data_IF_427299112756
#
_entry.id   IF_427299112756
#
_cell.length_a   1.000
_cell.length_b   1.000
_cell.length_c   1.000
_cell.angle_alpha   90.00
_cell.angle_beta   90.00
_cell.angle_gamma   90.00
#
_symmetry.space_group_name_H-M   'P 1'
#
loop_
_entity.id
_entity.type
_entity.pdbx_description
1 polymer ?
#
# COMPACT_ATOMS: atom_id res chain seq x y z
N UNK A 1 -6.74 17.58 17.80
CA UNK A 1 -6.47 16.46 17.92
C UNK A 1 -5.72 15.92 16.04
N UNK A 2 -4.49 15.31 15.87
CA UNK A 2 -3.88 14.92 14.99
C UNK A 2 -4.81 14.22 14.15
N UNK A 3 -4.81 13.95 12.77
CA UNK A 3 -4.89 13.36 11.60
C UNK A 3 -3.17 12.06 11.33
N UNK A 4 -3.32 11.45 11.92
CA UNK A 4 -1.76 10.18 11.48
C UNK A 4 -2.20 9.77 10.28
N UNK A 5 -1.17 9.95 9.40
CA UNK A 5 -0.95 9.44 8.08
C UNK A 5 0.40 8.72 7.99
N UNK A 6 0.16 7.62 7.67
CA UNK A 6 2.15 6.88 7.47
C UNK A 6 2.12 6.31 6.26
N UNK A 7 3.44 6.38 5.88
CA UNK A 7 3.99 5.81 4.49
C UNK A 7 4.91 5.06 5.08
N UNK A 8 5.06 3.68 4.40
CA UNK A 8 6.41 3.00 4.11
C UNK A 8 7.26 3.52 3.17
N UNK A 9 8.67 3.66 2.90
CA UNK A 9 9.16 3.77 2.01
C UNK A 9 10.89 3.31 2.48
N UNK A 10 11.48 3.15 1.24
CA UNK A 10 13.06 2.64 1.10
C UNK A 10 13.44 4.01 0.58
N UNK A 11 15.04 4.21 0.63
CA UNK A 11 15.88 5.29 0.31
C UNK A 11 15.18 6.15 -1.18
N UNK A 12 15.59 5.16 -2.16
CA UNK A 12 14.82 5.63 -3.40
C UNK A 12 13.87 5.49 -3.99
N UNK A 13 12.76 5.66 -2.76
CA UNK A 13 11.76 5.90 -3.15
C UNK A 13 11.32 7.13 -2.30
N UNK A 14 11.74 7.76 -2.24
CA UNK A 14 12.17 9.47 -1.64
C UNK A 14 11.52 10.32 -2.71
N UNK A 15 11.74 10.09 -4.06
CA UNK A 15 11.52 10.85 -4.81
C UNK A 15 9.73 11.10 -5.42
N UNK A 16 9.29 10.02 -5.40
CA UNK A 16 7.68 9.35 -5.27
C UNK A 16 7.24 9.98 -4.38
N UNK A 17 7.78 9.76 -3.02
CA UNK A 17 6.61 10.03 -1.46
C UNK A 17 7.24 11.47 -1.50
N UNK A 18 7.81 11.87 -2.09
CA UNK A 18 8.15 13.97 -2.09
C UNK A 18 6.97 14.55 -2.69
N UNK A 19 6.89 13.82 -4.17
CA UNK A 19 5.53 13.97 -4.66
C UNK A 19 4.08 13.87 -4.27
N UNK A 20 4.21 12.55 -3.18
CA UNK A 20 2.60 12.60 -2.65
C UNK A 20 2.74 13.21 -1.90
N UNK A 21 3.91 13.75 -0.48
CA UNK A 21 3.84 14.05 0.84
C UNK A 21 3.45 15.76 -0.03
N UNK A 22 3.94 16.73 -0.98
CA UNK A 22 3.64 17.79 -1.46
C UNK A 22 2.52 17.93 -1.80
N UNK A 23 1.85 16.79 -2.37
CA UNK A 23 0.13 16.94 -3.26
C UNK A 23 -0.71 16.96 -1.70
N UNK A 24 -0.23 16.19 -0.72
CA UNK A 24 -0.88 16.22 0.29
C UNK A 24 -0.86 17.16 0.97
N UNK A 25 0.18 17.87 1.18
CA UNK A 25 0.80 19.30 1.99
C UNK A 25 -0.21 20.51 1.28
N UNK A 26 -0.15 20.25 -0.44
CA UNK A 26 -1.41 21.47 -0.67
C UNK A 26 -2.16 21.56 -0.88
N UNK A 27 -3.18 20.39 -0.14
CA UNK A 27 -4.86 20.34 0.07
C UNK A 27 -4.90 19.70 1.54
N UNK A 28 -3.60 19.76 2.40
CA UNK A 28 -4.45 20.19 3.91
C UNK A 28 -5.14 21.37 4.55
N UNK A 29 -6.30 20.70 5.04
CA UNK A 29 -6.91 21.95 5.79
C UNK A 29 -6.32 23.02 6.59
N UNK A 30 -6.43 24.03 6.36
CA UNK A 30 -5.41 24.71 7.52
C UNK A 30 -5.87 24.99 9.48
N UNK A 31 -7.10 23.73 9.21
CA UNK A 31 -7.89 24.28 10.29
C UNK A 31 -7.45 22.97 11.26
N UNK A 32 -6.91 21.60 10.10
CA UNK A 32 -6.38 20.49 10.78
C UNK A 32 -5.40 20.11 11.21
N UNK A 33 -5.05 19.64 12.06
CA UNK A 33 -3.26 19.01 12.25
C UNK A 33 -3.20 17.59 11.80
N UNK A 34 -1.84 17.61 11.07
CA UNK A 34 -1.76 15.95 10.72
C UNK A 34 -0.54 15.90 11.01
N UNK A 35 0.23 14.60 11.10
CA UNK A 35 0.86 14.10 11.65
C UNK A 35 1.30 13.40 10.20
N UNK A 36 2.57 13.13 9.41
CA UNK A 36 3.25 12.30 8.96
C UNK A 36 4.19 12.03 9.21
N UNK A 37 4.10 10.41 9.16
CA UNK A 37 5.26 9.58 9.57
C UNK A 37 5.45 8.56 8.67
N UNK A 38 6.86 8.62 8.27
CA UNK A 38 7.56 7.71 7.52
C UNK A 38 7.92 6.89 8.12
N UNK A 39 8.15 5.55 8.05
CA UNK A 39 8.53 4.08 8.29
C UNK A 39 9.65 3.53 7.21
N UNK A 40 10.86 3.62 7.75
CA UNK A 40 12.19 3.18 6.39
C UNK A 40 13.02 1.96 7.35
N UNK A 41 14.05 1.76 6.68
CA UNK A 41 14.91 1.06 7.27
C UNK A 41 16.17 1.74 6.23
N UNK A 42 16.92 2.66 7.30
CA UNK A 42 18.10 3.09 6.21
C UNK A 42 17.84 4.04 5.33
N UNK A 43 16.42 5.39 5.82
CA UNK A 43 16.74 6.60 4.85
C UNK A 43 17.48 7.36 4.98
N UNK A 44 18.66 8.09 4.16
CA UNK A 44 19.50 8.93 3.80
C UNK A 44 19.05 10.04 5.00
N UNK A 45 19.94 10.74 5.13
CA UNK A 45 19.78 12.43 6.01
C UNK A 45 19.51 12.84 5.10
N UNK A 46 20.08 13.54 3.74
CA UNK A 46 19.71 14.30 3.15
C UNK A 46 17.99 13.66 2.21
N UNK A 47 17.59 12.61 2.24
CA UNK A 47 16.55 12.25 1.94
C UNK A 47 15.23 12.75 3.05
N UNK A 48 15.67 12.63 4.35
CA UNK A 48 14.85 13.00 5.79
C UNK A 48 15.02 14.58 5.22
N UNK A 49 16.14 14.86 5.16
CA UNK A 49 16.06 16.32 5.45
C UNK A 49 15.10 17.22 3.64
N UNK A 50 15.06 16.40 2.77
CA UNK A 50 14.05 16.71 1.72
C UNK A 50 12.66 17.01 2.08
N UNK A 51 12.37 15.46 2.78
CA UNK A 51 10.89 15.57 3.17
C UNK A 51 10.49 16.38 4.16
N UNK A 52 11.62 16.16 5.21
CA UNK A 52 11.18 17.15 6.44
C UNK A 52 10.93 19.43 5.85
N UNK A 53 11.44 19.47 5.01
CA UNK A 53 11.29 20.67 4.37
C UNK A 53 9.52 20.72 3.95
N UNK A 54 9.00 19.80 4.00
CA UNK A 54 7.48 19.58 3.88
C UNK A 54 6.80 20.16 5.14
N UNK A 55 7.35 20.36 6.12
CA UNK A 55 7.06 20.55 7.74
C UNK A 55 5.92 22.02 7.15
N UNK A 56 5.24 22.08 8.35
CA UNK A 56 4.10 23.38 8.18
C UNK A 56 3.58 23.77 9.50
N UNK A 57 3.09 24.68 9.95
CA UNK A 57 2.45 25.03 11.18
C UNK A 57 1.34 23.72 12.02
N UNK A 58 0.67 23.03 10.58
CA UNK A 58 -0.56 22.26 11.28
C UNK A 58 -0.01 20.76 10.37
N UNK A 59 0.97 20.80 9.68
CA UNK A 59 1.23 19.44 8.90
C UNK A 59 3.00 19.43 9.95
N UNK A 60 2.86 17.62 10.49
CA UNK A 60 4.15 17.88 11.02
C UNK A 60 4.96 16.36 10.42
N UNK A 61 5.85 16.49 10.53
CA UNK A 61 6.64 14.95 9.51
C UNK A 61 7.58 14.43 10.23
N UNK A 62 7.20 13.16 10.75
CA UNK A 62 8.24 12.45 10.90
C UNK A 62 9.16 11.19 10.69
N UNK A 63 9.84 10.78 11.27
CA UNK A 63 10.85 9.32 10.39
C UNK A 63 10.57 8.35 11.54
N UNK A 64 10.59 7.28 11.57
CA UNK A 64 10.47 6.35 11.93
C UNK A 64 11.57 4.67 12.11
N UNK A 65 12.45 4.83 12.02
CA UNK A 65 13.36 3.91 11.36
C UNK A 65 13.37 2.75 12.39
N UNK A 66 12.86 1.43 10.92
CA UNK A 66 12.27 0.25 11.35
C UNK A 66 13.74 -0.75 11.78
N UNK A 67 14.43 -0.60 13.30
CA UNK A 67 15.71 -0.88 13.31
C UNK A 67 15.49 -3.02 13.05
N UNK A 68 16.96 -3.19 12.66
CA UNK A 68 16.96 -4.69 12.85
C UNK A 68 16.30 -5.69 14.24
N UNK A 69 16.72 -5.03 15.35
CA UNK A 69 16.20 -5.64 16.73
C UNK A 69 14.46 -5.49 16.79
N UNK A 70 13.60 -4.45 16.05
CA UNK A 70 12.08 -4.69 16.02
C UNK A 70 12.08 -5.68 14.80
N UNK A 71 12.51 -5.91 13.57
CA UNK A 71 12.40 -7.19 13.02
C UNK A 71 12.90 -8.48 13.40
N UNK A 72 13.69 -8.61 14.34
CA UNK A 72 14.63 -9.96 14.90
C UNK A 72 13.31 -10.71 15.11
N UNK A 73 12.19 -10.84 15.66
CA UNK A 73 11.60 -11.74 16.24
C UNK A 73 10.89 -12.19 14.80
N UNK A 74 10.55 -11.29 13.87
CA UNK A 74 10.32 -11.74 12.32
C UNK A 74 11.24 -12.79 11.65
N UNK A 75 12.46 -11.98 11.74
CA UNK A 75 13.66 -12.62 10.71
C UNK A 75 13.63 -14.22 11.25
N UNK A 76 14.00 -13.57 12.88
CA UNK A 76 14.25 -15.24 13.82
C UNK A 76 13.59 -16.72 13.28
N UNK A 77 12.44 -16.46 12.94
CA UNK A 77 11.82 -17.64 12.29
C UNK A 77 12.52 -18.46 11.13
N UNK A 78 12.89 -19.64 11.15
CA UNK A 78 13.70 -20.37 10.01
C UNK A 78 13.19 -20.96 9.12
N UNK A 79 11.54 -20.71 9.51
CA UNK A 79 10.72 -20.59 8.16
C UNK A 79 11.09 -19.19 6.88
N UNK A 80 11.20 -18.27 7.48
CA UNK A 80 11.15 -16.88 7.06
C UNK A 80 12.43 -16.55 6.58
N UNK A 81 13.61 -17.66 6.99
CA UNK A 81 14.62 -17.22 6.40
C UNK A 81 15.06 -18.09 4.80
N UNK A 82 14.42 -18.83 5.19
CA UNK A 82 14.06 -20.10 3.79
C UNK A 82 13.64 -19.60 2.52
N UNK A 83 12.88 -18.13 2.52
CA UNK A 83 12.77 -17.15 1.65
C UNK A 83 13.51 -16.11 1.67
N UNK A 84 14.86 -15.85 1.79
CA UNK A 84 16.20 -15.41 1.47
C UNK A 84 15.97 -14.61 0.06
N UNK A 85 14.85 -14.68 -0.87
CA UNK A 85 14.75 -14.18 -1.96
C UNK A 85 13.27 -13.35 -2.42
N UNK A 86 13.50 -11.78 -2.35
CA UNK A 86 12.45 -11.38 -2.80
C UNK A 86 11.30 -10.73 -1.91
N UNK A 87 11.22 -10.81 -0.42
CA UNK A 87 10.61 -9.91 0.49
C UNK A 87 11.02 -9.26 1.06
N UNK A 88 11.09 -7.96 0.57
CA UNK A 88 11.74 -7.33 1.78
C UNK A 88 10.38 -6.88 2.68
N UNK A 89 11.21 -7.30 4.04
CA UNK A 89 10.01 -6.68 5.43
C UNK A 89 9.05 -5.86 5.49
N UNK A 90 9.25 -4.56 4.71
CA UNK A 90 9.13 -3.32 4.38
C UNK A 90 7.57 -3.36 3.55
N UNK A 91 7.07 -4.48 3.09
CA UNK A 91 5.94 -4.81 2.16
C UNK A 91 5.17 -4.65 3.64
N UNK A 92 5.56 -5.61 4.67
CA UNK A 92 4.42 -5.88 5.85
C UNK A 92 4.60 -4.48 7.03
N UNK A 93 5.31 -3.73 6.69
CA UNK A 93 5.48 -2.64 7.64
C UNK A 93 4.06 -1.90 7.99
N UNK A 94 3.26 -1.80 6.71
CA UNK A 94 1.83 -1.21 7.07
C UNK A 94 0.96 -1.42 7.89
N UNK A 95 1.29 -3.50 8.28
CA UNK A 95 0.57 -4.19 9.02
C UNK A 95 0.62 -3.80 10.55
N UNK A 96 1.87 -3.36 10.89
CA UNK A 96 2.16 -3.15 12.39
C UNK A 96 2.46 -2.09 12.57
N UNK A 97 2.09 -0.89 11.57
CA UNK A 97 1.55 0.32 12.65
C UNK A 97 0.04 0.43 13.62
N UNK A 98 -0.66 -0.31 13.82
CA UNK A 98 -1.74 -0.53 14.78
C UNK A 98 -0.88 -0.41 16.38
N UNK A 99 0.32 -1.72 15.95
CA UNK A 99 0.81 -1.74 17.69
C UNK A 99 1.93 -0.93 17.82
N UNK A 100 2.88 -0.52 17.07
CA UNK A 100 3.93 0.03 16.93
C UNK A 100 3.45 1.64 17.52
N UNK A 101 2.31 2.38 16.88
CA UNK A 101 1.87 3.73 17.78
C UNK A 101 0.96 3.36 18.29
N UNK A 102 0.25 3.01 19.41
CA UNK A 102 -0.67 2.77 20.32
C UNK A 102 -1.25 3.96 21.27
N UNK A 103 -0.86 4.89 20.96
CA UNK A 103 -1.40 6.42 20.69
C UNK A 103 -2.58 6.93 19.83
N UNK A 104 -2.60 6.18 18.82
CA UNK A 104 -3.73 6.22 17.91
C UNK A 104 -4.59 4.95 17.89
N UNK A 105 -6.10 5.17 17.79
CA UNK A 105 -7.20 4.53 17.71
C UNK A 105 -7.56 4.49 16.13
N UNK A 106 -7.19 5.28 15.25
CA UNK A 106 -7.52 4.98 14.00
C UNK A 106 -6.29 5.87 13.21
N UNK A 107 -5.92 5.55 12.12
CA UNK A 107 -4.88 5.79 11.63
C UNK A 107 -4.97 5.90 9.93
N UNK A 108 -3.91 6.48 8.60
CA UNK A 108 -4.83 6.58 7.63
C UNK A 108 -3.39 6.26 7.07
N UNK A 109 -3.02 4.74 5.95
CA UNK A 109 -1.99 4.62 5.71
C UNK A 109 -1.80 5.15 4.32
N UNK A 110 -1.17 5.56 3.49
CA UNK A 110 -1.12 5.74 1.92
C UNK A 110 0.43 5.37 1.27
N UNK A 111 0.52 4.31 0.04
CA UNK A 111 1.64 3.89 -0.68
C UNK A 111 2.16 5.54 -0.91
N UNK A 112 3.30 5.28 -1.20
CA UNK A 112 4.41 6.90 -1.96
C UNK A 112 4.76 7.06 -3.01
N UNK A 113 3.74 5.88 -4.32
CA UNK A 113 3.22 6.16 -5.55
C UNK A 113 2.02 7.00 -5.66
N UNK A 114 1.49 7.81 -4.67
CA UNK A 114 0.01 8.53 -4.85
C UNK A 114 0.37 9.55 -5.08
N UNK A 115 -0.43 10.34 -5.17
CA UNK A 115 -1.10 11.99 -5.63
C UNK A 115 -2.64 12.31 -5.21
N UNK A 116 -2.52 12.92 -4.06
CA UNK A 116 -3.76 13.73 -3.47
C UNK A 116 -3.89 14.86 -3.94
N UNK A 117 -5.69 14.93 -4.21
CA UNK A 117 -6.19 15.98 -4.91
C UNK A 117 -7.51 16.42 -4.31
N UNK A 118 -7.40 16.02 -2.96
CA UNK A 118 -8.60 16.00 -1.91
C UNK A 118 -7.89 16.27 -0.33
N UNK A 119 -8.32 16.52 0.77
CA UNK A 119 -7.71 16.67 1.96
C UNK A 119 -7.91 14.95 2.75
N UNK A 120 -6.80 14.77 2.75
CA UNK A 120 -6.29 13.16 3.32
C UNK A 120 -7.63 13.40 5.11
N UNK A 121 -7.74 13.99 5.19
CA UNK A 121 -9.00 14.20 6.48
C UNK A 121 -10.07 13.74 6.29
N UNK A 122 -10.57 13.74 5.20
CA UNK A 122 -11.64 13.29 4.89
C UNK A 122 -12.04 12.04 4.94
N UNK A 123 -10.71 11.18 3.98
CA UNK A 123 -10.45 9.30 4.14
C UNK A 123 -10.56 9.17 5.82
N UNK A 124 -9.60 10.03 6.73
CA UNK A 124 -9.41 9.50 8.17
C UNK A 124 -11.12 9.71 9.08
N UNK A 125 -11.89 10.97 8.31
CA UNK A 125 -13.24 10.94 8.62
C UNK A 125 -14.31 9.83 8.68
N UNK A 126 -13.94 8.62 7.72
CA UNK A 126 -15.11 8.29 7.58
C UNK A 126 -15.33 6.94 8.53
N UNK A 127 -16.24 6.69 8.86
CA UNK A 127 -16.87 6.28 9.86
C UNK A 127 -16.81 4.28 9.53
N UNK A 128 -16.05 3.58 10.66
CA UNK A 128 -15.65 2.26 10.14
C UNK A 128 -16.56 1.63 10.65
N UNK A 129 -17.56 2.03 11.83
CA UNK A 129 -18.32 0.84 12.38
C UNK A 129 -17.68 0.21 13.51
N UNK A 130 -17.79 -1.16 12.87
CA UNK A 130 -17.33 -2.31 13.95
C UNK A 130 -16.64 -2.92 12.70
N UNK A 131 -15.93 -2.50 12.12
CA UNK A 131 -14.69 -3.01 10.81
C UNK A 131 -13.20 -2.63 11.14
N UNK A 132 -12.37 -3.48 10.96
CA UNK A 132 -11.21 -3.40 11.23
C UNK A 132 -10.46 -2.32 10.40
N UNK A 133 -10.65 -2.40 8.91
CA UNK A 133 -10.24 -1.01 7.96
C UNK A 133 -11.18 -0.47 7.15
N UNK A 134 -11.50 0.59 6.46
CA UNK A 134 -11.40 0.91 5.46
C UNK A 134 -10.56 1.40 3.95
N UNK A 135 -11.01 0.63 2.94
CA UNK A 135 -10.33 0.77 1.79
C UNK A 135 -11.18 0.16 0.43
N UNK A 136 -10.43 0.97 -0.71
CA UNK A 136 -11.70 0.39 -1.97
C UNK A 136 -11.07 -0.71 -2.46
N UNK A 137 -11.94 -1.07 -3.28
CA UNK A 137 -11.88 -2.48 -4.07
C UNK A 137 -10.73 -1.89 -5.01
N UNK A 138 -9.84 -3.21 -5.58
CA UNK A 138 -8.96 -3.11 -6.37
C UNK A 138 -9.44 -3.33 -7.85
N UNK A 139 -9.36 -2.01 -8.09
CA UNK A 139 -9.72 -1.90 -9.80
C UNK A 139 -9.32 -1.91 -10.87
N UNK A 140 -7.53 -2.24 -10.72
CA UNK A 140 -6.59 -2.84 -12.18
C UNK A 140 -6.89 -3.42 -12.30
N UNK A 141 -6.71 -4.86 -11.50
CA UNK A 141 -6.93 -6.42 -11.62
C UNK A 141 -8.98 -6.66 -11.75
N UNK A 142 -9.70 -5.87 -12.15
CA UNK A 142 -10.53 -6.42 -12.34
C UNK A 142 -11.15 -7.16 -13.88
N UNK A 143 -10.40 -6.56 -14.69
CA UNK A 143 -10.08 -7.20 -15.97
C UNK A 143 -8.99 -8.16 -16.37
N UNK A 144 -8.30 -8.87 -15.17
CA UNK A 144 -7.11 -9.76 -15.44
C UNK A 144 -7.93 -11.24 -14.84
N UNK A 145 -8.19 -11.93 -16.10
CA UNK A 145 -8.82 -12.93 -15.66
C UNK A 145 -8.65 -14.05 -14.92
N UNK A 146 -6.85 -14.46 -15.30
CA UNK A 146 -5.76 -14.85 -14.21
C UNK A 146 -5.90 -14.82 -12.49
N UNK A 147 -6.32 -12.97 -12.23
CA UNK A 147 -6.27 -12.75 -11.44
C UNK A 147 -7.54 -12.65 -10.46
N UNK A 148 -8.71 -12.55 -11.21
CA UNK A 148 -10.32 -13.32 -11.00
C UNK A 148 -9.97 -14.62 -10.74
N UNK A 149 -9.26 -14.87 -10.73
CA UNK A 149 -9.28 -16.77 -10.91
C UNK A 149 -8.68 -17.17 -9.10
N UNK A 150 -7.41 -16.46 -9.35
CA UNK A 150 -6.81 -16.50 -8.31
C UNK A 150 -7.49 -15.98 -6.97
N UNK A 151 -8.26 -14.80 -7.16
CA UNK A 151 -8.73 -14.61 -5.65
C UNK A 151 -10.14 -15.56 -5.55
N UNK A 152 -10.63 -15.75 -6.66
CA UNK A 152 -11.55 -16.80 -6.46
C UNK A 152 -11.12 -17.97 -6.11
N UNK A 153 -10.38 -18.81 -6.57
CA UNK A 153 -9.96 -20.33 -6.05
C UNK A 153 -8.63 -20.11 -5.14
N UNK A 154 -7.83 -19.81 -5.34
CA UNK A 154 -6.78 -19.65 -4.06
C UNK A 154 -7.49 -19.08 -3.12
N UNK A 155 -7.86 -17.40 -2.93
CA UNK A 155 -7.90 -16.45 -1.63
C UNK A 155 -9.74 -17.15 -1.25
N UNK A 156 -10.56 -18.11 -2.28
CA UNK A 156 -11.59 -18.40 -1.89
C UNK A 156 -12.35 -16.85 -1.10
N UNK A 157 -12.17 -15.73 -1.78
CA UNK A 157 -12.83 -14.43 -1.74
C UNK A 157 -13.75 -13.91 -3.21
N UNK A 158 -14.70 -13.05 -2.91
CA UNK A 158 -15.17 -12.33 -4.07
C UNK A 158 -14.86 -11.41 -4.42
N UNK A 159 -14.01 -11.14 -6.02
CA UNK A 159 -12.85 -10.61 -6.64
C UNK A 159 -13.67 -8.72 -6.76
N UNK A 160 -14.94 -8.46 -6.49
CA UNK A 160 -15.34 -7.28 -6.47
C UNK A 160 -15.30 -6.88 -4.80
N UNK A 161 -14.81 -7.69 -3.91
CA UNK A 161 -14.47 -7.44 -2.36
C UNK A 161 -12.84 -7.21 -2.15
N UNK A 162 -12.67 -7.56 -3.37
CA UNK A 162 -10.86 -7.46 -2.93
C UNK A 162 -10.05 -6.13 -3.10
N UNK A 163 -9.72 -6.07 -2.14
CA UNK A 163 -8.78 -4.51 -1.91
C UNK A 163 -7.53 -4.05 -1.79
N UNK A 164 -7.47 -3.65 -2.71
CA UNK A 164 -5.75 -2.47 -2.84
C UNK A 164 -5.49 -2.11 -1.59
N UNK A 165 -4.14 -2.65 -1.19
CA UNK A 165 -3.81 -2.00 0.02
C UNK A 165 -2.89 -0.61 0.33
N UNK A 166 -2.62 -0.04 -0.68
CA UNK A 166 -1.67 1.32 -1.04
C UNK A 166 -2.27 2.32 -0.36
N UNK A 167 -3.75 2.09 0.06
CA UNK A 167 -4.37 3.06 0.81
C UNK A 167 -5.69 2.51 2.04
N UNK A 168 -5.34 2.88 3.19
CA UNK A 168 -6.15 2.10 4.08
C UNK A 168 -6.16 2.97 5.09
N UNK A 169 -7.58 3.08 5.41
CA UNK A 169 -8.31 3.36 6.76
C UNK A 169 -7.97 2.42 8.12
N UNK A 170 -7.37 2.62 8.82
CA UNK A 170 -6.98 1.43 9.53
C UNK A 170 -8.11 1.81 11.48
N UNK A 171 -8.71 1.03 11.84
CA UNK A 171 -9.04 1.16 13.00
C UNK A 171 -7.80 0.46 14.08
N UNK A 172 -7.37 1.35 14.44
CA UNK A 172 -5.83 0.79 14.74
C UNK A 172 -6.36 0.35 16.42
N UNK A 173 -7.14 1.17 17.22
CA UNK A 173 -7.95 0.27 18.29
C UNK A 173 -8.15 -1.32 18.09
N UNK A 174 -8.92 -1.46 17.47
CA UNK A 174 -9.63 -2.85 17.03
C UNK A 174 -8.58 -3.65 16.16
N UNK A 175 -7.73 -3.32 15.61
CA UNK A 175 -6.27 -4.24 15.03
C UNK A 175 -5.74 -4.81 16.38
N UNK A 176 -5.57 -4.23 17.30
CA UNK A 176 -4.91 -4.62 18.92
C UNK A 176 -5.71 -5.25 19.55
N UNK A 177 -7.53 -4.46 19.37
CA UNK A 177 -7.91 -5.33 20.61
C UNK A 177 -8.60 -7.40 19.95
N UNK A 178 -8.41 -7.57 18.97
CA UNK A 178 -8.71 -8.51 17.98
C UNK A 178 -6.96 -9.03 17.91
N UNK A 179 -6.00 -8.74 18.11
CA UNK A 179 -4.77 -9.48 18.41
C UNK A 179 -4.31 -9.38 16.40
N UNK A 180 -4.81 -8.51 15.96
CA UNK A 180 -4.51 -9.01 14.03
C UNK A 180 -2.97 -9.20 14.19
N UNK A 181 -1.90 -8.32 14.52
CA UNK A 181 -0.47 -8.78 14.65
C UNK A 181 -0.47 -10.55 15.21
N UNK A 182 -0.46 -10.68 15.82
CA UNK A 182 -0.69 -12.27 16.27
C UNK A 182 -1.19 -12.90 15.61
N UNK A 183 -2.59 -13.17 14.66
CA UNK A 183 -3.13 -13.90 13.93
C UNK A 183 -2.26 -13.96 12.70
N UNK A 184 -1.74 -12.79 12.07
CA UNK A 184 -0.88 -12.48 10.66
C UNK A 184 0.57 -13.55 10.78
N UNK A 185 1.24 -13.21 11.89
CA UNK A 185 2.21 -14.33 12.92
C UNK A 185 2.06 -15.61 12.91
N UNK A 186 0.91 -15.79 13.45
CA UNK A 186 0.59 -17.33 13.32
C UNK A 186 0.17 -17.88 11.85
N UNK A 187 -0.66 -17.47 11.27
CA UNK A 187 -0.66 -17.76 10.04
C UNK A 187 0.38 -17.65 8.91
N UNK A 188 1.21 -16.45 8.90
CA UNK A 188 2.69 -16.95 8.26
C UNK A 188 3.33 -17.97 8.26
N UNK A 189 3.74 -18.20 9.83
CA UNK A 189 4.73 -19.01 10.27
C UNK A 189 3.83 -20.79 10.15
N UNK A 190 2.58 -20.27 9.95
CA UNK A 190 2.10 -22.15 9.48
C UNK A 190 2.15 -22.44 8.51
N UNK A 191 1.21 -21.35 7.30
CA UNK A 191 1.19 -22.23 5.72
C UNK A 191 2.18 -20.88 4.96
N UNK A 192 2.60 -21.83 3.92
CA UNK A 192 3.80 -21.37 3.08
C UNK A 192 3.19 -21.92 1.76
N UNK A 193 2.96 -21.01 0.66
CA UNK A 193 2.64 -20.84 -0.24
C UNK A 193 2.77 -19.57 -1.06
N UNK A 194 3.26 -19.89 -2.45
CA UNK A 194 2.81 -18.67 -3.44
C UNK A 194 2.22 -17.52 -3.05
N UNK A 195 1.75 -15.62 -2.60
CA UNK A 195 1.15 -15.10 -2.99
C UNK A 195 1.81 -13.88 -4.04
N UNK A 196 0.53 -13.20 -4.50
CA UNK A 196 0.86 -12.55 -5.70
C UNK A 196 1.21 -11.06 -4.91
N UNK A 197 0.48 -10.72 -3.96
CA UNK A 197 0.22 -9.60 -3.39
C UNK A 197 0.01 -9.74 -1.60
N UNK A 198 1.76 -10.59 -0.99
CA UNK A 198 1.08 -11.13 0.22
C UNK A 198 0.41 -10.33 1.30
N UNK A 199 1.14 -9.15 1.74
CA UNK A 199 0.09 -8.19 2.63
C UNK A 199 -0.54 -7.35 2.52
N UNK A 200 -1.61 -7.59 1.14
CA UNK A 200 -2.71 -7.73 0.36
C UNK A 200 -3.52 -8.52 0.84
N UNK A 201 -3.41 -9.65 0.33
CA UNK A 201 -3.74 -11.10 0.62
C UNK A 201 -4.20 -11.31 2.17
N UNK A 202 -3.12 -11.28 3.10
CA UNK A 202 -3.47 -11.14 4.34
C UNK A 202 -4.19 -10.22 4.96
N UNK A 203 -4.23 -8.83 4.95
CA UNK A 203 -5.37 -7.91 4.81
C UNK A 203 -6.64 -8.44 4.74
N UNK A 204 -7.02 -8.61 3.29
CA UNK A 204 -8.19 -9.57 2.56
C UNK A 204 -8.39 -10.54 3.40
N UNK A 205 -8.18 -11.92 3.56
CA UNK A 205 -7.95 -12.90 4.35
C UNK A 205 -8.47 -12.60 5.44
N UNK A 206 -7.39 -12.04 6.70
CA UNK A 206 -7.91 -11.87 7.85
C UNK A 206 -9.09 -11.30 8.21
N UNK A 207 -8.94 -9.89 7.69
CA UNK A 207 -9.86 -8.97 7.94
C UNK A 207 -11.43 -8.89 6.89
N UNK A 208 -11.64 -10.31 6.00
CA UNK A 208 -13.23 -10.70 5.29
C UNK A 208 -14.44 -10.52 5.92
N UNK A 209 -15.19 -9.59 5.36
CA UNK A 209 -16.44 -9.27 6.44
C UNK A 209 -16.57 -8.55 7.33
N UNK A 210 -15.42 -7.67 7.60
CA UNK A 210 -14.90 -6.91 8.59
C UNK A 210 -14.07 -5.38 7.41
N UNK A 211 -14.53 -5.44 6.35
CA UNK A 211 -13.90 -4.14 5.28
C UNK A 211 -14.85 -3.52 5.05
N UNK A 212 -14.57 -2.10 5.51
CA UNK A 212 -15.85 -1.02 5.07
C UNK A 212 -15.30 -0.39 3.63
N UNK A 213 -15.93 -1.02 2.34
CA UNK A 213 -15.51 -0.55 1.08
C UNK A 213 -15.90 1.11 1.11
N UNK A 214 -14.75 1.81 0.85
CA UNK A 214 -14.59 3.06 0.36
C UNK A 214 -15.00 3.50 -1.11
N UNK A 215 -15.26 4.93 -1.22
CA UNK A 215 -15.93 5.47 -3.06
C UNK A 215 -14.67 5.11 -2.90
N UNK A 216 -14.27 4.94 -4.86
CA UNK A 216 -13.31 4.24 -5.59
C UNK A 216 -12.61 5.88 -6.08
N UNK A 217 -12.91 7.01 -5.45
CA UNK A 217 -12.51 8.07 -5.73
C UNK A 217 -10.77 8.38 -4.76
N UNK A 218 -11.31 7.28 -3.97
CA UNK A 218 -9.96 7.62 -3.36
C UNK A 218 -8.87 6.33 -3.43
N UNK A 219 -8.89 5.88 -4.66
CA UNK A 219 -8.06 4.61 -5.14
C UNK A 219 -8.29 4.81 -6.60
N UNK A 220 -7.97 5.75 -7.09
CA UNK A 220 -8.06 6.25 -8.40
C UNK A 220 -6.58 5.28 -9.51
N UNK A 221 -6.71 4.66 -9.96
CA UNK A 221 -5.58 3.60 -10.41
C UNK A 221 -5.56 3.78 -12.33
N UNK A 222 -4.65 4.13 -12.75
CA UNK A 222 -4.07 3.81 -13.92
C UNK A 222 -5.03 2.71 -14.18
N UNK A 223 -6.07 2.64 -15.55
CA UNK A 223 -6.67 1.01 -16.45
C UNK A 223 -7.01 1.66 -17.50
N UNK A 224 -6.57 1.21 -18.45
CA UNK A 224 -6.74 1.22 -20.24
C UNK A 224 -7.97 0.43 -20.48
N UNK A 225 -8.66 -0.26 -18.94
CA UNK A 225 -10.19 -0.65 -19.82
C UNK A 225 -11.12 0.03 -19.34
N UNK A 226 -10.98 0.86 -18.13
CA UNK A 226 -12.15 1.84 -17.98
C UNK A 226 -11.62 3.64 -18.28
N UNK A 227 -12.23 3.88 -18.11
CA UNK A 227 -12.24 5.77 -18.18
C UNK A 227 -11.93 6.63 -17.03
N UNK A 228 -10.70 7.12 -16.77
CA UNK A 228 -10.18 7.97 -16.03
C UNK A 228 -11.06 8.44 -15.19
N UNK A 229 -11.44 8.57 -13.51
CA UNK A 229 -12.24 9.35 -12.82
C UNK A 229 -12.04 11.02 -13.21
N UNK A 230 -13.36 11.94 -13.10
CA UNK A 230 -13.65 13.05 -13.37
C UNK A 230 -12.41 13.55 -12.01
N UNK A 231 -12.97 13.23 -10.73
CA UNK A 231 -12.45 14.09 -8.96
C UNK A 231 -11.66 13.14 -8.64
N UNK A 232 -11.10 12.41 -9.20
CA UNK A 232 -10.48 11.12 -8.16
C UNK A 232 -9.94 12.39 -6.90
N UNK A 233 -10.26 11.82 -5.62
CA UNK A 233 -9.62 12.47 -4.09
C UNK A 233 -7.94 11.69 -3.83
N UNK A 234 -7.64 10.40 -4.42
CA UNK A 234 -6.56 10.35 -4.64
C UNK A 234 -5.64 9.10 -5.58
N UNK A 235 -4.88 9.37 -6.57
CA UNK A 235 -4.73 8.64 -7.17
C UNK A 235 -3.24 7.86 -6.88
N UNK A 236 -3.60 6.42 -6.87
CA UNK A 236 -2.74 5.70 -6.96
C UNK A 236 -1.82 4.99 -8.32
N UNK A 237 -0.92 5.10 -8.59
CA UNK A 237 -0.41 4.44 -9.80
C UNK A 237 0.12 3.08 -9.60
N UNK A 238 -0.46 2.44 -8.92
CA UNK A 238 -0.29 1.13 -8.42
C UNK A 238 0.03 0.16 -9.62
N UNK A 239 1.38 -0.89 -9.44
CA UNK A 239 1.32 -1.89 -10.11
C UNK A 239 2.33 -2.01 -11.83
N UNK A 240 0.95 -1.21 -12.53
CA UNK A 240 1.07 -0.76 -13.80
C UNK A 240 0.93 0.72 -14.22
N UNK A 241 2.02 0.86 -15.29
CA UNK A 241 1.84 2.45 -15.80
C UNK A 241 2.34 4.01 -14.87
N UNK A 242 3.41 3.55 -14.29
CA UNK A 242 3.63 4.69 -13.10
C UNK A 242 4.45 5.99 -14.41
N UNK A 243 4.11 6.98 -14.14
CA UNK A 243 4.30 8.38 -15.01
C UNK A 243 5.87 8.21 -14.56
N UNK A 244 6.68 7.97 -14.16
CA UNK A 244 7.87 8.54 -14.72
C UNK A 244 8.71 7.07 -15.71
N UNK A 245 7.95 5.74 -15.83
CA UNK A 245 8.26 5.07 -16.38
C UNK A 245 7.45 4.96 -17.92
N UNK A 246 6.28 6.14 -18.27
CA UNK A 246 5.24 5.74 -19.41
C UNK A 246 4.87 7.22 -19.22
N UNK A 247 4.40 7.26 -20.50
CA UNK A 247 3.58 8.89 -20.86
C UNK A 247 2.61 8.42 -21.99
N UNK A 248 1.44 9.14 -21.67
CA UNK A 248 0.23 9.20 -22.51
C UNK A 248 -1.33 8.28 -21.68
N UNK A 249 -0.72 8.44 -20.11
CA UNK A 249 -1.33 7.67 -19.14
C UNK A 249 -2.25 8.12 -18.87
N UNK A 250 -3.44 7.11 -17.88
CA UNK A 250 -4.42 8.13 -17.00
C UNK A 250 -3.51 8.77 -15.93
N UNK A 251 -4.74 9.99 -15.77
CA UNK A 251 -3.85 10.72 -14.23
C UNK A 251 -2.62 11.27 -14.38
N UNK A 252 -1.22 11.33 -15.48
CA UNK A 252 0.05 11.43 -15.48
C UNK A 252 -0.01 12.66 -15.73
N UNK A 253 -0.55 13.79 -16.01
CA UNK A 253 -0.82 15.16 -15.26
C UNK A 253 -0.70 15.92 -14.13
N UNK A 254 -1.15 14.96 -13.20
CA UNK A 254 -1.61 14.98 -11.72
C UNK A 254 -0.23 14.87 -11.09
N UNK A 255 0.25 14.13 -11.68
CA UNK A 255 1.75 13.25 -10.92
C UNK A 255 2.89 14.70 -11.33
N UNK A 256 2.66 15.25 -12.81
CA UNK A 256 3.92 15.92 -13.18
C UNK A 256 3.96 17.05 -13.04
N UNK A 257 2.47 18.21 -12.39
CA UNK A 257 2.18 19.11 -12.06
C UNK A 257 2.45 19.32 -10.72
N UNK A 258 2.39 18.09 -9.72
CA UNK A 258 2.33 17.90 -8.14
C UNK A 258 4.60 17.63 -8.36
N UNK A 259 5.18 17.07 -9.05
CA UNK A 259 6.68 16.34 -9.02
C UNK A 259 7.34 17.88 -9.75
N UNK A 260 7.11 18.69 -10.56
CA UNK A 260 7.65 20.15 -11.05
C UNK A 260 7.94 20.51 -9.57
N UNK A 261 7.00 20.71 -8.71
CA UNK A 261 6.75 21.64 -7.44
C UNK A 261 7.71 20.76 -6.73
N UNK A 262 8.41 20.01 -7.08
CA UNK A 262 9.56 19.25 -6.04
C UNK A 262 10.91 19.36 -6.19
N UNK A 263 11.81 19.08 -4.95
CA UNK A 263 13.00 19.51 -5.74
C UNK A 263 14.01 17.90 -6.76
N UNK A 264 12.77 17.01 -6.44
CA UNK A 264 13.28 15.76 -7.48
C UNK A 264 13.08 16.25 -8.60
N UNK A 265 12.55 16.89 -9.05
CA UNK A 265 11.70 17.31 -10.73
C UNK A 265 12.85 16.64 -11.45
N UNK A 266 13.75 16.90 -11.75
CA UNK A 266 14.77 16.84 -12.48
C UNK A 266 15.37 15.43 -12.76
N UNK A 267 15.12 14.68 -11.61
CA UNK A 267 15.53 13.31 -11.00
C UNK A 267 14.51 12.51 -12.00
N UNK A 268 12.92 12.45 -11.44
CA UNK A 268 11.81 12.24 -11.84
C UNK A 268 11.61 11.94 -13.77
N UNK A 269 12.21 13.50 -14.19
CA UNK A 269 12.17 13.43 -15.54
C UNK A 269 13.37 12.74 -16.36
N UNK A 270 14.37 12.90 -16.15
CA UNK A 270 15.44 11.91 -16.31
C UNK A 270 15.37 10.44 -16.13
N UNK A 271 14.76 10.01 -15.18
CA UNK A 271 14.35 8.67 -14.71
C UNK A 271 13.42 8.19 -16.54
N UNK A 272 11.91 9.36 -16.79
CA UNK A 272 11.62 9.12 -17.35
C UNK A 272 11.90 8.77 -18.86
N UNK A 273 12.93 9.39 -19.22
CA UNK A 273 14.08 9.76 -20.23
C UNK A 273 14.51 8.70 -20.56
N UNK A 274 15.24 8.18 -19.36
CA UNK A 274 16.46 7.05 -19.26
C UNK A 274 15.46 5.76 -19.66
N UNK A 275 13.79 5.09 -19.10
CA UNK A 275 13.62 4.33 -19.01
C UNK A 275 13.02 3.67 -20.39
N UNK A 276 14.20 2.18 -20.83
CA UNK A 276 14.21 1.73 -21.90
C UNK A 276 12.63 0.80 -22.33
N UNK A 277 12.55 0.58 -23.85
CA UNK A 277 11.12 -0.40 -24.19
C UNK A 277 11.39 -1.30 -23.49
N UNK A 278 12.80 -2.10 -23.30
CA UNK A 278 12.78 -3.18 -22.39
C UNK A 278 12.15 -3.12 -20.92
N UNK A 279 12.18 -1.95 -20.26
CA UNK A 279 12.30 -1.79 -19.24
C UNK A 279 10.65 -1.69 -18.65
N UNK A 280 10.08 -0.83 -19.85
CA UNK A 280 8.61 -0.89 -19.88
C UNK A 280 7.50 -1.63 -20.67
N UNK A 281 8.62 -2.76 -21.12
CA UNK A 281 7.52 -4.27 -21.32
C UNK A 281 7.64 -5.02 -20.32
N UNK A 282 8.70 -5.14 -19.61
CA UNK A 282 8.59 -5.77 -18.24
C UNK A 282 8.13 -5.43 -17.32
N UNK A 283 7.63 -4.38 -17.11
CA UNK A 283 6.41 -3.71 -15.91
C UNK A 283 5.42 -3.99 -16.46
N UNK A 284 4.98 -4.12 -17.46
CA UNK A 284 3.78 -3.95 -18.29
C UNK A 284 3.33 -5.27 -18.34
N UNK A 285 4.15 -6.21 -18.78
CA UNK A 285 4.21 -7.99 -18.09
C UNK A 285 4.38 -8.21 -16.97
N UNK A 286 4.51 -7.42 -16.03
CA UNK A 286 4.80 -7.98 -14.90
C UNK A 286 3.75 -8.43 -13.61
N UNK A 287 2.84 -8.17 -14.24
CA UNK A 287 1.71 -9.11 -13.33
C UNK A 287 1.38 -10.20 -13.93
N UNK A 288 1.80 -10.49 -15.61
CA UNK A 288 1.60 -11.81 -16.71
C UNK A 288 2.52 -12.55 -15.49
N UNK A 289 3.98 -12.15 -15.27
CA UNK A 289 5.17 -12.89 -15.18
C UNK A 289 5.00 -13.15 -13.72
N UNK A 290 4.00 -12.54 -12.55
CA UNK A 290 3.64 -12.77 -11.16
C UNK A 290 2.81 -14.15 -11.28
N UNK A 291 1.91 -13.94 -12.33
CA UNK A 291 0.84 -14.89 -12.51
C UNK A 291 1.15 -15.92 -13.30
N UNK A 292 2.47 -15.96 -13.62
CA UNK A 292 3.22 -17.39 -14.29
C UNK A 292 3.10 -18.66 -13.31
N UNK A 293 3.05 -18.36 -11.98
CA UNK A 293 3.11 -20.08 -11.50
C UNK A 293 1.53 -19.82 -10.88
N UNK A 294 0.15 -19.58 -11.23
CA UNK A 294 -0.85 -19.41 -10.88
C UNK A 294 -1.51 -20.97 -10.71
N UNK A 295 -1.51 -21.70 -12.19
CA UNK A 295 -1.46 -23.37 -12.01
C UNK A 295 -1.02 -23.92 -10.88
N UNK A 296 0.37 -23.70 -10.31
CA UNK A 296 1.05 -24.71 -9.25
C UNK A 296 0.38 -23.94 -7.43
N UNK A 297 0.06 -22.91 -8.13
CA UNK A 297 -0.11 -22.11 -6.38
C UNK A 297 -1.60 -22.73 -6.56
N UNK A 298 -2.60 -22.97 -7.21
CA UNK A 298 -4.05 -23.26 -7.76
C UNK A 298 -4.08 -24.95 -6.64
N UNK A 299 -2.90 -25.63 -7.29
CA UNK A 299 -3.06 -26.73 -6.58
C UNK A 299 -2.16 -27.21 -5.43
N UNK A 300 -1.56 -26.20 -5.00
CA UNK A 300 -1.26 -26.19 -3.37
C UNK A 300 -2.42 -26.28 -2.56
N UNK A 301 -1.89 -27.57 -1.83
CA UNK A 301 -2.98 -27.84 -0.74
C UNK A 301 -2.51 -26.94 0.83
N UNK A 302 -1.80 -25.93 0.73
CA UNK A 302 -1.71 -24.93 1.76
C UNK A 302 -2.25 -23.42 1.24
N UNK A 303 -2.61 -23.28 0.24
CA UNK A 303 -3.11 -22.07 0.17
C UNK A 303 -4.90 -21.67 0.61
N UNK A 304 -4.34 -20.44 0.78
CA UNK A 304 -5.93 -20.31 1.47
C UNK A 304 -7.09 -21.11 1.36
N UNK A 305 -7.64 -21.26 0.44
CA UNK A 305 -8.88 -21.78 0.12
C UNK A 305 -8.86 -22.91 0.81
N UNK A 306 -7.67 -23.61 0.90
CA UNK A 306 -7.32 -25.07 1.43
C UNK A 306 -7.42 -24.51 3.07
N UNK A 307 -6.62 -23.18 3.56
CA UNK A 307 -6.32 -23.50 4.91
C UNK A 307 -8.07 -22.78 5.51
N UNK A 308 -8.30 -22.52 4.57
CA UNK A 308 -9.71 -22.18 4.97
C UNK A 308 -10.65 -23.16 5.65
N UNK A 309 -11.10 -24.18 5.49
CA UNK A 309 -11.65 -25.42 5.38
C UNK A 309 -11.15 -25.96 6.36
N UNK A 310 -9.97 -25.91 7.33
CA UNK A 310 -9.19 -26.15 8.65
C UNK A 310 -9.19 -25.17 9.58
N UNK A 311 -9.64 -23.80 9.00
CA UNK A 311 -8.61 -22.92 9.89
C UNK A 311 -9.80 -21.74 10.05
N UNK A 312 -10.09 -21.64 10.92
CA UNK A 312 -10.82 -19.65 10.83
C UNK A 312 -9.70 -18.55 10.78
N UNK A 313 -9.65 -18.35 9.72
CA UNK A 313 -8.43 -17.44 9.02
C UNK A 313 -8.98 -15.79 9.56
N UNK A 314 -10.26 -15.49 9.33
CA UNK A 314 -11.27 -13.92 9.27
C UNK A 314 -11.03 -13.74 11.26
N UNK A 315 -11.09 -12.62 11.76
CA UNK A 315 -11.10 -11.93 12.59
C UNK A 315 -12.71 -11.35 12.44
#
# INVERSE_FOLDING_TARGET
MTVPVFYSISDDFTPYAAVSLHSLVKHADPKRDYTVTFLHQGLSRDHEKALAAYNRDNVHIKFYEMSDELLKPIQDRKENYLRGDFFAMSIFYRLFIPDLFPEYDKVVYIDSDTVLNDDIAKLYDHDLGNNLLGACTDTSIQFVEKMLRYIKEVLALDPKEYINSGMLVMNAKAFREENFVDKFFSLLGRYHFDCIAPDQDYLNEICSGRIKYLDGRWDAMPNENTAALENPGLIHYNLFFKPWHFSGIQYEDYFWTNAEETIFADELKAELAKTTDKERDTEYHKLDHMLGKLDTTLQDPHNWARVKENEQVTL
#
